data_IF_276487908359
#
_entry.id   IF_276487908359
#
_cell.length_a   1.000
_cell.length_b   1.000
_cell.length_c   1.000
_cell.angle_alpha   90.00
_cell.angle_beta   90.00
_cell.angle_gamma   90.00
#
_symmetry.space_group_name_H-M   'P 1'
#
loop_
_entity.id
_entity.type
_entity.pdbx_description
1 polymer ?
#
# COMPACT_ATOMS: atom_id res chain seq x y z
N UNK A 1 2.92 -14.59 -4.25
CA UNK A 1 2.05 -13.83 -5.35
C UNK A 1 2.33 -13.11 -5.61
N UNK A 2 1.84 -12.53 -6.67
CA UNK A 2 2.64 -10.85 -7.11
C UNK A 2 1.58 -10.17 -6.38
N UNK A 3 2.42 -8.59 -5.92
CA UNK A 3 2.03 -8.22 -5.11
C UNK A 3 0.71 -6.86 -5.55
N UNK A 4 -0.58 -7.63 -5.21
CA UNK A 4 -1.75 -6.76 -5.61
C UNK A 4 -1.70 -4.88 -5.42
N UNK A 5 -0.69 -4.53 -4.39
CA UNK A 5 -0.91 -3.47 -4.37
C UNK A 5 -0.85 -2.72 -4.91
N UNK A 6 0.14 -2.21 -6.49
CA UNK A 6 -0.21 -1.34 -7.30
C UNK A 6 -1.38 -1.38 -7.91
N UNK A 7 -2.24 -2.80 -8.26
CA UNK A 7 -3.57 -2.63 -8.37
C UNK A 7 -4.49 -1.57 -7.92
N UNK A 8 -4.70 -2.06 -6.63
CA UNK A 8 -5.17 -1.73 -5.74
C UNK A 8 -5.58 -0.28 -5.51
N UNK A 9 -4.23 0.69 -5.65
CA UNK A 9 -3.93 1.69 -5.97
C UNK A 9 -4.39 2.71 -7.11
N UNK A 10 -4.40 1.73 -7.96
CA UNK A 10 -4.93 2.00 -9.55
C UNK A 10 -6.72 1.96 -9.29
N UNK A 11 -7.22 0.76 -8.97
CA UNK A 11 -8.64 0.68 -8.77
C UNK A 11 -9.15 1.41 -7.45
N UNK A 12 -8.34 1.94 -6.87
CA UNK A 12 -9.11 3.20 -5.59
C UNK A 12 -8.95 4.64 -6.02
N UNK A 13 -8.89 4.79 -7.42
CA UNK A 13 -8.85 6.00 -8.14
C UNK A 13 -7.71 6.98 -7.09
N UNK A 14 -6.69 6.75 -6.42
CA UNK A 14 -5.86 7.41 -5.28
C UNK A 14 -4.57 7.18 -6.29
N UNK A 15 -3.54 8.03 -5.69
CA UNK A 15 -2.25 8.13 -6.31
C UNK A 15 -1.61 7.50 -5.44
N UNK A 16 -0.31 7.33 -5.54
CA UNK A 16 0.88 7.28 -4.73
C UNK A 16 1.52 7.84 -3.71
N UNK A 17 1.04 9.05 -4.16
CA UNK A 17 1.37 10.22 -3.61
C UNK A 17 -0.34 10.93 -2.25
N UNK A 18 -1.28 10.68 -3.04
CA UNK A 18 -2.46 10.61 -1.85
C UNK A 18 -2.33 9.10 -0.83
N UNK A 19 -1.96 8.28 -0.90
CA UNK A 19 -1.57 7.01 -0.15
C UNK A 19 -0.81 7.23 0.75
N UNK A 20 0.59 7.79 0.40
CA UNK A 20 1.67 8.25 1.47
C UNK A 20 0.98 9.14 2.27
N UNK A 21 0.36 10.37 1.65
CA UNK A 21 -0.16 11.79 2.40
C UNK A 21 -1.38 10.93 3.68
N UNK A 22 -2.23 10.14 3.61
CA UNK A 22 -3.11 9.27 4.42
C UNK A 22 -2.82 8.52 5.18
N UNK A 23 -1.73 7.43 4.65
CA UNK A 23 -1.67 6.54 5.34
C UNK A 23 -0.05 7.04 6.44
N UNK A 24 0.54 8.17 6.05
CA UNK A 24 1.69 8.66 6.71
C UNK A 24 3.04 8.03 6.28
N UNK A 25 3.51 7.40 5.48
CA UNK A 25 4.34 6.47 4.95
C UNK A 25 4.79 7.49 3.91
N UNK A 26 6.42 7.31 3.81
CA UNK A 26 6.84 8.24 3.03
C UNK A 26 6.71 7.49 0.97
N UNK A 27 6.99 8.08 0.61
CA UNK A 27 6.73 7.71 -1.64
C UNK A 27 7.99 6.54 -1.57
N UNK A 28 9.30 6.85 -0.93
CA UNK A 28 9.83 6.02 -1.21
C UNK A 28 9.98 4.63 -0.13
N UNK A 29 9.61 4.92 0.82
CA UNK A 29 8.70 3.43 1.48
C UNK A 29 7.27 3.27 0.90
N UNK A 30 6.62 3.51 0.30
CA UNK A 30 5.29 2.34 -0.25
C UNK A 30 6.28 1.78 -1.76
N UNK A 31 6.85 2.50 -2.14
CA UNK A 31 7.59 2.16 -3.40
C UNK A 31 8.35 0.46 -3.51
N UNK A 32 9.22 0.98 -2.40
CA UNK A 32 9.86 -0.43 -1.33
C UNK A 32 8.67 -1.51 -1.47
N UNK A 33 7.94 -1.15 -0.36
CA UNK A 33 6.43 -2.15 -0.11
C UNK A 33 6.17 -2.72 -1.19
N UNK A 34 5.93 -2.37 -2.48
CA UNK A 34 4.96 -2.23 -4.17
C UNK A 34 6.60 -3.13 -4.58
N UNK A 35 7.58 -3.15 -4.58
CA UNK A 35 8.71 -3.38 -4.77
C UNK A 35 8.72 -5.17 -4.11
N UNK A 36 8.71 -5.11 -2.58
CA UNK A 36 8.73 -6.61 -1.80
C UNK A 36 7.72 -6.43 -0.54
N UNK A 37 6.92 -6.72 -1.01
CA UNK A 37 5.48 -6.64 0.11
C UNK A 37 6.03 -7.46 1.18
N UNK A 38 7.06 -8.36 1.33
CA UNK A 38 7.46 -9.23 2.84
C UNK A 38 8.17 -8.32 3.59
N UNK A 39 9.08 -7.04 2.88
CA UNK A 39 9.75 -6.28 3.75
C UNK A 39 8.68 -5.34 4.40
N UNK A 40 7.32 -5.62 4.04
CA UNK A 40 6.15 -4.42 4.68
C UNK A 40 6.24 -5.08 6.37
N UNK A 41 6.37 -3.49 7.22
CA UNK A 41 5.87 -4.35 8.45
C UNK A 41 4.56 -4.60 8.44
N UNK A 42 3.75 -5.21 9.67
CA UNK A 42 2.33 -5.27 9.64
C UNK A 42 1.46 -4.12 9.54
N UNK A 43 2.42 -2.67 10.67
CA UNK A 43 1.26 -1.41 10.62
C UNK A 43 1.53 -0.74 9.51
N UNK A 44 2.65 -0.86 8.97
CA UNK A 44 2.35 -0.23 7.37
C UNK A 44 1.62 -0.64 6.59
N UNK A 45 1.39 -2.06 6.24
CA UNK A 45 0.25 -2.78 5.48
C UNK A 45 -0.81 -2.44 6.42
N UNK A 46 -1.18 -2.46 7.61
CA UNK A 46 -2.54 -2.36 8.05
C UNK A 46 -3.44 -0.58 7.45
N UNK A 47 -1.77 0.77 7.84
CA UNK A 47 -2.19 1.45 7.17
C UNK A 47 -2.74 1.97 6.00
N UNK A 48 -1.87 1.01 4.82
CA UNK A 48 -2.19 1.11 3.37
C UNK A 48 -3.67 0.65 2.95
N UNK A 49 -3.51 -0.54 4.20
CA UNK A 49 -5.25 -0.97 3.81
C UNK A 49 -6.64 0.00 4.38
N UNK A 50 -5.93 0.63 5.29
CA UNK A 50 -7.00 1.64 5.54
C UNK A 50 -7.29 2.96 4.61
N UNK A 51 -6.39 2.90 3.96
CA UNK A 51 -6.29 4.09 3.59
C UNK A 51 -7.92 3.94 1.94
N UNK A 52 -6.66 2.30 1.67
CA UNK A 52 -7.36 1.82 0.43
C UNK A 52 -9.04 1.40 0.83
N UNK A 53 -9.14 1.32 1.79
CA UNK A 53 -10.47 0.48 1.74
C UNK A 53 -10.69 -1.11 1.68
N UNK A 54 -9.19 -2.20 1.76
CA UNK A 54 -9.36 -2.75 1.57
C UNK A 54 -8.76 -3.67 2.76
N UNK A 55 -8.45 -5.38 2.85
CA UNK A 55 -7.83 -5.85 3.71
C UNK A 55 -6.30 -6.02 3.62
N UNK A 56 -5.43 -6.45 4.43
CA UNK A 56 -4.49 -6.62 4.40
C UNK A 56 -3.61 -7.93 3.41
N UNK A 57 -5.14 -9.20 3.73
CA UNK A 57 -4.77 -10.22 2.76
C UNK A 57 -5.13 -9.42 1.39
N UNK A 58 -5.63 -8.42 1.15
CA UNK A 58 -6.22 -8.54 -0.89
C UNK A 58 -4.88 -7.74 -1.08
N UNK A 59 -3.77 -7.04 -0.02
CA UNK A 59 -2.51 -6.30 -0.84
C UNK A 59 -1.80 -7.42 -0.66
N UNK A 60 -1.68 -8.26 -0.58
CA UNK A 60 -0.32 -9.55 -0.77
C UNK A 60 -0.04 -10.47 -1.67
#
# INVERSE_FOLDING_TARGET
MPNNLLNIIDQSNKTINSVCAESGISVKRLEQIIANPEEAKLIEMAKIAIVLNSTIEELM
#
